data_IF_357320813114
#
_entry.id   IF_357320813114
#
_cell.length_a   1.000
_cell.length_b   1.000
_cell.length_c   1.000
_cell.angle_alpha   90.00
_cell.angle_beta   90.00
_cell.angle_gamma   90.00
#
_symmetry.space_group_name_H-M   'P 1'
#
loop_
_entity.id
_entity.type
_entity.pdbx_description
1 polymer ?
#
# COMPACT_ATOMS: atom_id res chain seq x y z
N UNK A 1 6.40 12.64 -17.85
CA UNK A 1 6.42 12.32 -16.29
C UNK A 1 5.37 11.25 -15.80
N UNK A 2 4.05 11.26 -16.13
CA UNK A 2 2.98 10.81 -15.50
C UNK A 2 3.17 8.87 -16.66
N UNK A 3 3.81 8.67 -17.54
CA UNK A 3 4.08 7.60 -18.01
C UNK A 3 4.87 6.57 -16.67
N UNK A 4 6.09 7.26 -16.75
CA UNK A 4 7.20 6.56 -16.45
C UNK A 4 6.28 5.93 -14.56
N UNK A 5 5.96 6.55 -13.75
CA UNK A 5 5.21 6.35 -12.68
C UNK A 5 4.29 5.27 -13.02
N UNK A 6 3.69 5.18 -14.05
CA UNK A 6 2.30 3.89 -14.50
C UNK A 6 3.22 2.70 -14.85
N UNK A 7 4.57 3.11 -15.24
CA UNK A 7 5.17 1.77 -15.99
C UNK A 7 6.04 1.15 -14.24
N UNK A 8 6.47 1.91 -13.16
CA UNK A 8 6.39 1.89 -11.93
C UNK A 8 5.61 0.66 -11.14
N UNK A 9 4.40 1.55 -11.22
CA UNK A 9 3.13 0.76 -10.90
C UNK A 9 3.05 -0.47 -11.02
N UNK A 10 3.62 -0.95 -12.63
CA UNK A 10 3.25 -1.88 -13.37
C UNK A 10 4.02 -2.75 -12.92
N UNK A 11 5.52 -2.48 -12.52
CA UNK A 11 6.67 -2.95 -12.05
C UNK A 11 7.02 -3.59 -10.59
N UNK A 12 5.83 -2.95 -9.92
CA UNK A 12 5.78 -2.90 -8.28
C UNK A 12 4.98 -4.61 -8.15
N UNK A 13 5.92 -5.01 -7.60
CA UNK A 13 5.72 -6.24 -6.68
C UNK A 13 5.89 -6.55 -5.81
N UNK A 14 5.21 -7.24 -4.47
CA UNK A 14 5.29 -7.10 -2.89
C UNK A 14 6.71 -7.24 -2.87
N UNK A 15 8.04 -8.00 -3.51
CA UNK A 15 8.98 -7.87 -2.86
C UNK A 15 10.05 -6.74 -3.18
N UNK A 16 9.46 -6.19 -4.24
CA UNK A 16 10.23 -4.74 -4.31
C UNK A 16 9.45 -3.68 -3.71
N UNK A 17 8.56 -3.69 -2.94
CA UNK A 17 8.12 -3.08 -1.71
C UNK A 17 8.96 -3.33 -0.14
N UNK A 18 8.83 -4.44 0.05
CA UNK A 18 9.75 -5.30 1.04
C UNK A 18 11.31 -4.67 0.99
N UNK A 19 12.07 -4.88 0.16
CA UNK A 19 12.79 -4.46 -0.09
C UNK A 19 13.32 -3.16 0.09
N UNK A 20 12.37 -2.31 -0.39
CA UNK A 20 12.30 -0.71 -0.26
C UNK A 20 11.85 -0.38 1.16
N UNK A 21 10.99 -0.70 2.45
CA UNK A 21 10.48 -0.84 3.24
C UNK A 21 11.90 -0.98 4.05
N UNK A 22 12.51 -1.96 3.72
CA UNK A 22 13.79 -2.88 5.12
C UNK A 22 15.15 -2.04 4.33
N UNK A 23 15.20 -1.72 3.52
CA UNK A 23 15.95 -0.35 2.78
C UNK A 23 16.03 0.74 4.44
N UNK A 24 15.02 1.21 5.01
CA UNK A 24 15.17 2.09 5.92
C UNK A 24 15.27 1.42 7.40
N UNK A 25 15.01 0.58 7.27
CA UNK A 25 15.82 -0.34 8.79
C UNK A 25 14.94 -1.64 8.55
N UNK A 26 15.76 -2.54 9.89
CA UNK A 26 15.33 -3.70 9.98
C UNK A 26 14.13 -3.92 10.96
N UNK A 27 13.07 -5.07 10.54
CA UNK A 27 11.77 -4.89 10.87
C UNK A 27 11.90 -6.38 11.90
N UNK A 28 11.10 -6.85 12.60
CA UNK A 28 11.06 -8.21 13.59
C UNK A 28 9.77 -7.91 13.65
N UNK A 29 9.09 -9.14 12.89
CA UNK A 29 7.47 -9.35 13.11
C UNK A 29 7.28 -10.42 13.85
N UNK A 30 6.54 -10.30 14.99
CA UNK A 30 5.83 -11.55 15.88
C UNK A 30 5.58 -12.54 14.99
N UNK A 31 5.97 -13.79 15.15
CA UNK A 31 5.20 -15.34 14.55
C UNK A 31 3.52 -15.32 14.05
N UNK A 32 3.01 -14.59 15.54
CA UNK A 32 1.75 -14.62 15.63
C UNK A 32 0.96 -13.58 14.50
N UNK A 33 1.81 -12.74 14.43
CA UNK A 33 1.15 -12.04 13.62
C UNK A 33 1.17 -12.09 11.98
N UNK A 34 2.84 -12.75 11.99
CA UNK A 34 3.06 -13.30 10.44
C UNK A 34 2.06 -14.30 9.96
N UNK A 35 1.23 -15.37 10.87
CA UNK A 35 0.26 -16.11 10.97
C UNK A 35 -0.84 -15.35 10.56
N UNK A 36 -1.08 -14.51 11.06
CA UNK A 36 -2.42 -13.65 11.31
C UNK A 36 -2.73 -12.84 9.90
N UNK A 37 -1.48 -12.13 9.48
CA UNK A 37 -1.50 -11.26 8.50
C UNK A 37 -2.06 -12.11 6.95
N UNK A 38 -2.78 -13.35 6.77
CA UNK A 38 -3.47 -13.53 5.66
C UNK A 38 -4.76 -14.41 6.10
N UNK A 39 -5.34 -13.77 7.16
CA UNK A 39 -6.56 -14.51 7.74
C UNK A 39 -7.53 -12.83 7.41
N UNK A 40 -6.54 -11.31 7.57
CA UNK A 40 -7.40 -10.12 7.83
C UNK A 40 -7.43 -9.75 6.50
N UNK A 41 -9.06 -8.97 5.74
CA UNK A 41 -9.00 -8.99 4.92
C UNK A 41 -8.10 -7.59 4.41
N UNK A 42 -6.88 -7.52 4.70
CA UNK A 42 -6.18 -5.86 4.62
C UNK A 42 -5.33 -6.31 3.21
N UNK A 43 -5.87 -5.34 2.18
CA UNK A 43 -5.10 -5.10 1.10
C UNK A 43 -3.83 -3.98 1.00
N UNK A 44 -3.01 -4.24 0.50
CA UNK A 44 -1.75 -3.27 0.59
C UNK A 44 -1.89 -2.07 -1.00
N UNK A 45 -2.38 -0.81 -0.42
CA UNK A 45 -2.53 0.16 -1.16
C UNK A 45 -1.75 1.08 -1.21
N UNK A 46 -1.03 1.52 -2.39
CA UNK A 46 0.20 2.15 -2.54
C UNK A 46 -0.31 3.82 -3.62
N UNK A 47 0.04 4.58 -2.90
CA UNK A 47 0.08 6.32 -3.69
C UNK A 47 1.41 6.78 -3.77
N UNK A 48 1.46 7.67 -4.74
CA UNK A 48 2.55 8.66 -5.30
C UNK A 48 2.48 9.94 -4.36
N UNK A 49 3.14 10.44 -3.72
CA UNK A 49 3.02 11.82 -3.59
C UNK A 49 3.85 12.46 -4.51
N UNK A 50 3.71 13.23 -4.88
CA UNK A 50 3.65 14.08 -6.46
C UNK A 50 4.82 15.45 -5.34
N UNK A 51 4.60 15.90 -4.32
CA UNK A 51 5.07 17.23 -3.89
C UNK A 51 6.70 16.82 -3.17
N UNK A 52 6.55 15.89 -2.61
CA UNK A 52 7.60 14.91 -1.85
C UNK A 52 8.67 13.72 -3.08
N UNK A 53 7.80 13.93 -4.16
CA UNK A 53 8.49 12.58 -4.68
C UNK A 53 9.05 11.20 -4.19
N UNK A 54 8.35 10.51 -3.28
CA UNK A 54 7.64 9.45 -2.77
C UNK A 54 6.59 8.56 -2.58
N UNK A 55 6.98 7.40 -2.75
CA UNK A 55 5.68 6.54 -2.10
C UNK A 55 5.50 6.21 -1.21
N UNK A 56 3.57 6.48 -0.76
CA UNK A 56 3.27 5.73 0.94
C UNK A 56 2.53 4.49 0.45
N UNK A 57 2.99 3.47 0.75
CA UNK A 57 2.22 2.67 1.28
C UNK A 57 1.47 2.28 2.80
N UNK A 58 0.45 1.89 2.10
CA UNK A 58 -0.72 1.96 3.61
C UNK A 58 -1.16 0.08 3.54
N UNK A 59 -2.23 0.13 5.08
CA UNK A 59 -2.83 -1.59 4.61
C UNK A 59 -4.28 -0.39 4.32
N UNK A 60 -5.17 -1.36 3.81
CA UNK A 60 -6.89 -0.73 3.51
C UNK A 60 -7.25 -2.18 3.84
N UNK A 61 -7.95 -2.14 5.08
CA UNK A 61 -8.73 -3.21 5.29
C UNK A 61 -10.37 -2.86 4.74
N UNK A 62 -10.75 -3.53 3.64
CA UNK A 62 -12.16 -3.27 3.10
C UNK A 62 -13.02 -3.62 3.91
N UNK A 63 -13.43 -2.55 5.24
CA UNK A 63 -14.58 -2.24 6.24
C UNK A 63 -14.92 -1.59 4.75
N UNK A 64 -16.50 -1.86 4.32
CA UNK A 64 -17.43 -0.89 3.77
C UNK A 64 -17.40 0.49 4.65
N UNK A 65 -17.20 1.41 4.80
CA UNK A 65 -17.18 2.52 4.38
C UNK A 65 -17.67 3.33 3.22
N UNK A 66 -19.03 3.03 2.89
CA UNK A 66 -20.05 3.85 1.91
C UNK A 66 -20.39 4.76 2.97
N UNK A 67 -19.74 6.20 2.43
CA UNK A 67 -20.26 7.02 2.39
C UNK A 67 -19.90 8.39 1.03
N UNK A 68 -20.27 7.68 -0.21
CA UNK A 68 -20.25 8.99 -1.03
C UNK A 68 -20.94 8.61 -2.05
N UNK A 69 -22.78 8.87 -1.38
CA UNK A 69 -23.43 9.20 -2.20
C UNK A 69 -23.99 10.61 -2.32
N UNK A 70 -23.32 10.94 -3.65
CA UNK A 70 -23.26 12.20 -4.50
C UNK A 70 -24.96 12.50 -4.47
N UNK A 71 -25.54 12.67 -3.45
CA UNK A 71 -26.59 13.95 -3.89
C UNK A 71 -26.44 14.84 -4.77
N UNK A 72 -26.97 14.90 -6.00
CA UNK A 72 -27.00 15.65 -6.86
C UNK A 72 -28.50 16.32 -6.73
N UNK A 73 -28.79 17.37 -5.70
CA UNK A 73 -29.59 18.12 -5.57
C UNK A 73 -29.86 19.48 -6.65
#
# INVERSE_FOLDING_TARGET
MTEQVEDIFKSMNASRILVAILSLGAVEIPSDLFISANDEDKQLSVSYNDETSSFKFELRTDSVDGDNELIDN
#
